data_IF_931145208523
#
_entry.id   IF_931145208523
#
_cell.length_a   1.000
_cell.length_b   1.000
_cell.length_c   1.000
_cell.angle_alpha   90.00
_cell.angle_beta   90.00
_cell.angle_gamma   90.00
#
_symmetry.space_group_name_H-M   'P 1'
#
loop_
_entity.id
_entity.type
_entity.pdbx_description
1 polymer ?
#
# COMPACT_ATOMS: atom_id res chain seq x y z
N UNK A 1 30.49 10.51 17.98
CA UNK A 1 29.11 11.25 17.81
C UNK A 1 28.61 12.10 16.99
N UNK A 2 28.24 11.25 15.68
CA UNK A 2 28.06 11.94 14.32
C UNK A 2 26.63 12.68 14.71
N UNK A 3 26.80 14.17 14.74
CA UNK A 3 25.35 14.44 14.49
C UNK A 3 24.98 14.94 13.11
N UNK A 4 25.31 14.24 12.39
CA UNK A 4 24.52 14.73 10.75
C UNK A 4 23.36 15.73 10.71
N UNK A 5 23.78 16.97 10.62
CA UNK A 5 22.40 18.08 10.63
C UNK A 5 21.54 18.13 9.95
N UNK A 6 21.31 16.93 9.13
CA UNK A 6 19.68 16.75 8.66
C UNK A 6 18.42 17.17 9.53
N UNK A 7 18.02 17.96 9.95
CA UNK A 7 17.18 18.61 10.66
C UNK A 7 15.80 17.69 11.23
N UNK A 8 16.48 16.57 11.11
CA UNK A 8 14.54 15.20 11.25
C UNK A 8 15.24 14.56 12.22
N UNK A 9 15.33 14.09 13.43
CA UNK A 9 15.71 13.63 14.62
C UNK A 9 14.26 12.66 14.75
N UNK A 10 14.36 11.56 13.51
CA UNK A 10 14.15 10.12 13.34
C UNK A 10 14.58 8.89 13.86
N UNK A 11 14.65 8.68 14.77
CA UNK A 11 15.21 7.06 14.88
C UNK A 11 15.07 6.23 13.97
N UNK A 12 15.93 5.26 13.54
CA UNK A 12 15.76 3.62 13.15
C UNK A 12 14.31 3.05 13.39
N UNK A 13 14.69 3.03 15.25
CA UNK A 13 13.26 2.44 15.84
C UNK A 13 11.74 3.03 15.73
N UNK A 14 11.82 4.44 15.86
CA UNK A 14 10.69 4.75 15.64
C UNK A 14 10.03 4.91 14.10
N UNK A 15 10.85 5.36 13.18
CA UNK A 15 10.54 4.52 11.73
C UNK A 15 9.99 3.08 11.73
N UNK A 16 10.72 2.49 12.24
CA UNK A 16 10.52 0.87 11.67
C UNK A 16 8.77 0.67 12.72
N UNK A 17 8.97 1.48 13.80
CA UNK A 17 7.35 1.01 14.73
C UNK A 17 6.63 1.36 13.65
N UNK A 18 6.80 3.13 13.22
CA UNK A 18 5.53 3.83 12.68
C UNK A 18 5.40 2.63 11.40
N UNK A 19 6.02 2.44 10.90
CA UNK A 19 5.93 1.05 9.22
C UNK A 19 5.28 -0.17 9.68
N UNK A 20 5.39 -0.48 10.87
CA UNK A 20 4.67 -1.58 11.68
C UNK A 20 3.31 -1.70 11.51
N UNK A 21 3.04 -0.69 12.65
CA UNK A 21 1.73 -0.45 12.64
C UNK A 21 0.56 0.29 12.01
N UNK A 22 1.31 0.99 10.73
CA UNK A 22 0.96 1.48 9.29
C UNK A 22 0.10 0.39 8.79
N UNK A 23 1.03 -0.71 8.26
CA UNK A 23 0.50 -2.11 7.62
C UNK A 23 -0.43 -3.10 8.56
N UNK A 24 -0.98 -2.41 9.87
CA UNK A 24 -1.74 -3.19 10.75
C UNK A 24 -3.57 -3.62 9.77
N UNK A 25 -3.63 -2.46 9.02
CA UNK A 25 -5.15 -2.77 8.12
C UNK A 25 -5.39 -3.41 7.14
N UNK A 26 -3.64 -3.70 6.78
CA UNK A 26 -3.49 -4.92 5.82
C UNK A 26 -3.50 -6.35 6.45
N UNK A 27 -3.42 -6.63 7.26
CA UNK A 27 -3.38 -7.74 8.46
C UNK A 27 -4.77 -7.89 8.51
N UNK A 28 -5.83 -6.69 8.83
CA UNK A 28 -7.02 -6.46 8.64
C UNK A 28 -7.89 -7.17 7.44
N UNK A 29 -7.14 -6.86 6.38
CA UNK A 29 -7.67 -7.43 4.96
C UNK A 29 -7.27 -8.53 4.71
N UNK A 30 -6.20 -8.99 5.20
CA UNK A 30 -6.33 -11.04 5.13
C UNK A 30 -6.91 -11.76 5.87
N UNK A 31 -7.27 -11.01 6.91
CA UNK A 31 -8.09 -11.97 8.05
C UNK A 31 -9.53 -11.68 7.53
N UNK A 32 -9.90 -10.54 7.07
CA UNK A 32 -11.25 -10.69 6.25
C UNK A 32 -11.38 -11.33 4.76
N UNK A 33 -10.44 -11.31 4.15
CA UNK A 33 -10.45 -12.11 3.11
C UNK A 33 -10.41 -13.55 3.15
N UNK A 34 -9.85 -14.20 4.41
CA UNK A 34 -9.55 -15.66 5.10
C UNK A 34 -10.62 -15.95 5.35
N UNK A 35 -12.21 -15.15 6.09
CA UNK A 35 -13.37 -15.26 6.28
C UNK A 35 -14.10 -15.29 5.16
N UNK A 36 -13.99 -14.57 3.79
CA UNK A 36 -14.83 -14.36 2.83
C UNK A 36 -14.44 -15.57 1.99
N UNK A 37 -13.59 -16.50 2.09
CA UNK A 37 -12.52 -17.85 1.57
C UNK A 37 -13.46 -18.87 2.29
N UNK A 38 -13.93 -18.98 3.83
CA UNK A 38 -14.39 -19.83 3.99
C UNK A 38 -16.23 -19.77 3.83
N UNK A 39 -16.49 -19.06 3.90
CA UNK A 39 -18.30 -18.58 3.64
C UNK A 39 -18.31 -18.83 2.54
N UNK A 40 -17.44 -18.31 1.37
CA UNK A 40 -17.98 -18.48 0.07
C UNK A 40 -17.81 -19.79 -1.05
N UNK A 41 -18.53 -20.59 -1.74
CA UNK A 41 -18.25 -21.07 -2.75
C UNK A 41 -17.23 -21.02 -3.60
N UNK A 42 -16.19 -22.11 -3.70
CA UNK A 42 -15.06 -21.95 -4.53
C UNK A 42 -15.15 -21.80 -5.61
N UNK A 43 -16.36 -21.81 -6.61
CA UNK A 43 -16.57 -21.55 -7.66
C UNK A 43 -17.19 -20.27 -8.30
N UNK A 44 -17.28 -19.02 -7.10
CA UNK A 44 -17.84 -17.98 -6.77
C UNK A 44 -16.21 -17.06 -6.73
N UNK A 45 -14.98 -17.80 -6.69
CA UNK A 45 -14.00 -16.93 -6.25
C UNK A 45 -12.75 -16.33 -7.48
N UNK A 46 -13.99 -16.18 -8.32
CA UNK A 46 -12.86 -15.79 -9.56
C UNK A 46 -12.71 -14.54 -9.29
N UNK A 47 -12.80 -13.59 -8.65
CA UNK A 47 -12.77 -12.27 -8.02
C UNK A 47 -13.00 -12.31 -6.72
N UNK A 48 -12.09 -12.33 -5.42
CA UNK A 48 -11.73 -11.85 -4.47
C UNK A 48 -12.83 -10.31 -4.38
N UNK A 49 -13.63 -10.34 -3.57
CA UNK A 49 -14.38 -8.71 -3.35
C UNK A 49 -13.72 -8.04 -2.38
N UNK A 50 -12.20 -7.37 -2.68
CA UNK A 50 -11.78 -6.41 -2.21
C UNK A 50 -11.99 -5.12 -2.80
N UNK A 51 -12.15 -4.02 -1.70
CA UNK A 51 -12.75 -2.74 -2.14
C UNK A 51 -11.79 -2.23 -3.03
N UNK A 52 -11.06 -2.44 -4.05
CA UNK A 52 -10.27 -1.39 -4.78
C UNK A 52 -11.07 -1.34 -6.07
N UNK A 53 -10.43 -0.58 -7.09
CA UNK A 53 -10.69 -0.11 -8.45
C UNK A 53 -10.73 -1.33 -9.45
N UNK A 54 -9.99 -2.41 -9.32
CA UNK A 54 -9.85 -3.40 -10.01
C UNK A 54 -10.42 -4.82 -9.56
N UNK A 55 -11.62 -4.63 -9.07
CA UNK A 55 -12.64 -5.27 -8.60
C UNK A 55 -13.83 -4.95 -9.74
N UNK A 56 -13.94 -3.46 -9.97
CA UNK A 56 -14.82 -2.98 -11.08
C UNK A 56 -13.94 -3.25 -12.58
N UNK A 57 -13.20 -3.93 -12.66
CA UNK A 57 -12.55 -4.23 -13.83
C UNK A 57 -12.78 -5.56 -14.31
N UNK A 58 -13.12 -5.94 -15.59
CA UNK A 58 -13.31 -7.83 -16.32
C UNK A 58 -11.57 -7.68 -16.58
N UNK A 59 -11.22 -9.29 -15.58
CA UNK A 59 -10.12 -9.21 -15.52
C UNK A 59 -9.38 -10.22 -16.57
N UNK A 60 -10.66 -10.80 -17.62
CA UNK A 60 -10.10 -11.07 -19.48
C UNK A 60 -10.21 -10.01 -20.32
N UNK A 61 -10.53 -9.20 -19.97
CA UNK A 61 -10.60 -7.72 -20.73
C UNK A 61 -10.30 -6.71 -20.53
N UNK A 62 -9.57 -7.13 -19.28
CA UNK A 62 -8.52 -5.57 -19.39
C UNK A 62 -6.90 -6.47 -18.95
N UNK A 63 -6.15 -5.29 -19.48
CA UNK A 63 -4.17 -5.54 -19.59
C UNK A 63 -3.96 -5.76 -18.24
N UNK A 64 -3.26 -6.88 -18.02
CA UNK A 64 -2.53 -7.04 -16.84
C UNK A 64 -1.73 -5.99 -16.17
N UNK A 65 -1.18 -4.38 -16.62
CA UNK A 65 -0.46 -3.72 -16.25
C UNK A 65 -1.61 -2.76 -15.27
N UNK A 66 -2.66 -2.53 -16.09
CA UNK A 66 -3.71 -1.96 -16.03
C UNK A 66 -4.49 -2.61 -14.81
N UNK A 67 -4.66 -3.74 -14.63
CA UNK A 67 -5.28 -4.79 -13.44
C UNK A 67 -4.60 -4.32 -12.08
N UNK A 68 -3.17 -4.59 -12.41
CA UNK A 68 -2.07 -4.62 -11.47
C UNK A 68 -1.90 -2.98 -10.80
N UNK A 69 -2.19 -2.14 -11.72
CA UNK A 69 -2.52 -0.68 -11.03
C UNK A 69 -4.02 -0.27 -10.37
N UNK A 70 -5.00 -0.49 -11.05
CA UNK A 70 -6.83 -1.17 -10.46
C UNK A 70 -6.43 -1.57 -9.02
N UNK A 71 -6.04 -2.67 -8.81
CA UNK A 71 -6.22 -3.08 -7.92
C UNK A 71 -5.47 -2.81 -6.59
N UNK A 72 -4.31 -1.69 -7.15
CA UNK A 72 -3.63 -1.22 -6.19
C UNK A 72 -4.04 0.07 -5.30
N UNK A 73 -4.71 0.81 -6.52
CA UNK A 73 -5.93 1.89 -5.57
C UNK A 73 -7.27 1.04 -5.14
N UNK A 74 -7.21 1.26 -3.57
CA UNK A 74 -8.22 0.76 -2.80
C UNK A 74 -7.93 1.29 -1.74
N UNK A 75 -9.32 0.73 -0.72
CA UNK A 75 -9.40 1.65 0.90
C UNK A 75 -8.36 1.31 1.71
N UNK A 76 -7.45 0.24 1.95
CA UNK A 76 -6.71 -0.63 2.94
C UNK A 76 -5.49 -0.09 1.99
N UNK A 77 -4.63 0.53 0.50
CA UNK A 77 -3.81 1.06 0.29
C UNK A 77 -3.49 2.58 0.87
N UNK A 78 -4.74 3.39 0.55
CA UNK A 78 -4.93 4.80 1.00
C UNK A 78 -4.93 4.71 2.87
N UNK A 79 -5.29 3.82 3.24
CA UNK A 79 -5.68 3.59 4.83
C UNK A 79 -3.42 3.74 5.37
N UNK A 80 -3.46 2.88 4.72
CA UNK A 80 -1.76 2.63 4.99
C UNK A 80 -0.82 3.89 5.21
N UNK A 81 -1.27 4.48 3.60
CA UNK A 81 -0.64 5.95 3.34
C UNK A 81 -1.08 6.94 4.00
N UNK A 82 -1.94 7.11 4.81
CA UNK A 82 -2.88 8.21 5.87
C UNK A 82 -1.40 7.53 7.39
N UNK A 83 -1.73 6.23 7.60
CA UNK A 83 -0.90 6.08 8.61
C UNK A 83 0.21 6.10 8.78
N UNK A 84 0.82 5.93 7.54
CA UNK A 84 2.16 6.38 7.95
C UNK A 84 2.55 7.86 7.71
N UNK A 85 1.89 8.98 6.92
CA UNK A 85 2.24 10.32 7.03
C UNK A 85 1.70 10.59 8.70
N UNK A 86 0.65 9.83 8.93
CA UNK A 86 0.40 10.35 10.67
C UNK A 86 1.41 10.22 11.41
N UNK A 87 1.98 8.79 11.56
CA UNK A 87 2.97 8.33 11.97
C UNK A 87 4.11 9.39 11.75
N UNK A 88 4.79 9.42 10.92
CA UNK A 88 5.94 9.83 10.45
C UNK A 88 6.04 11.42 11.15
N UNK A 89 4.79 11.79 10.57
CA UNK A 89 4.40 13.49 10.81
C UNK A 89 4.34 13.54 12.78
N UNK A 90 4.01 12.61 13.35
CA UNK A 90 4.25 12.63 14.61
C UNK A 90 5.61 12.24 15.42
N UNK A 91 6.28 11.20 14.73
CA UNK A 91 7.91 11.06 15.42
C UNK A 91 8.91 11.88 14.67
N UNK A 92 8.47 12.63 13.61
CA UNK A 92 9.57 13.46 13.10
C UNK A 92 9.39 14.65 13.54
N UNK A 93 10.13 16.07 14.61
CA UNK A 93 10.28 16.92 14.63
C UNK A 93 10.53 17.90 13.55
N UNK A 94 9.52 18.50 13.49
CA UNK A 94 9.52 19.74 11.85
C UNK A 94 8.97 19.41 10.73
N UNK A 95 8.69 17.84 11.10
CA UNK A 95 7.78 17.53 9.61
C UNK A 95 6.55 17.54 9.56
N UNK A 96 5.75 18.54 8.79
CA UNK A 96 4.32 18.93 8.36
C UNK A 96 3.55 16.88 8.02
N UNK A 97 2.56 17.54 8.33
CA UNK A 97 1.49 16.12 7.82
C UNK A 97 1.72 16.09 6.34
N UNK A 98 1.29 16.88 5.64
CA UNK A 98 1.02 17.19 4.21
C UNK A 98 2.67 16.97 4.03
N UNK A 99 3.74 17.01 4.11
CA UNK A 99 5.56 16.81 3.88
C UNK A 99 5.25 15.00 4.10
N UNK A 100 4.97 14.92 5.01
CA UNK A 100 5.09 13.56 5.19
C UNK A 100 4.29 12.82 4.29
N UNK A 101 3.06 12.91 3.98
CA UNK A 101 2.25 12.62 2.65
C UNK A 101 2.56 12.60 1.61
N UNK A 102 3.02 13.68 1.06
CA UNK A 102 3.97 13.56 0.06
C UNK A 102 5.01 12.85 -0.39
N UNK A 103 5.57 12.47 0.59
CA UNK A 103 7.20 12.01 0.32
C UNK A 103 5.97 10.30 0.63
N UNK A 104 5.60 10.04 1.60
CA UNK A 104 4.85 8.64 1.64
C UNK A 104 3.74 8.20 0.24
N UNK A 105 3.83 9.26 -0.56
CA UNK A 105 2.87 9.42 -1.91
C UNK A 105 3.51 8.57 -2.74
N UNK A 106 4.44 9.37 -3.11
CA UNK A 106 6.11 9.33 -4.00
C UNK A 106 6.64 8.29 -3.65
N UNK A 107 7.45 8.36 -2.90
CA UNK A 107 7.90 6.63 -2.34
C UNK A 107 6.85 5.24 -3.00
N UNK A 108 5.38 5.37 -2.61
CA UNK A 108 4.87 4.52 -3.14
C UNK A 108 4.23 4.44 -4.57
N UNK A 109 4.20 5.73 -5.53
CA UNK A 109 4.05 5.61 -6.88
C UNK A 109 5.40 5.31 -7.24
N UNK A 110 6.10 5.44 -7.12
CA UNK A 110 7.66 4.61 -7.30
C UNK A 110 7.32 2.99 -7.14
N UNK A 111 7.23 3.00 -5.83
CA UNK A 111 6.57 1.69 -5.94
C UNK A 111 5.81 0.65 -7.06
N UNK A 112 5.03 1.33 -7.12
CA UNK A 112 3.72 0.93 -8.06
C UNK A 112 4.32 0.74 -9.34
N UNK A 113 5.10 1.87 -9.94
CA UNK A 113 5.92 2.07 -11.14
C UNK A 113 6.84 0.52 -11.71
N UNK A 114 7.30 0.47 -10.59
CA UNK A 114 8.68 -0.79 -10.42
C UNK A 114 7.38 -2.09 -10.41
N UNK A 115 6.29 -2.16 -9.70
CA UNK A 115 5.36 -3.13 -9.85
C UNK A 115 4.74 -3.63 -11.12
N UNK A 116 4.30 -2.25 -11.57
CA UNK A 116 3.20 -2.49 -13.14
C UNK A 116 4.56 -3.25 -14.24
N UNK A 117 5.82 -2.27 -14.10
CA UNK A 117 6.60 -2.74 -15.11
C UNK A 117 6.99 -3.88 -14.68
N UNK A 118 7.43 -4.72 -13.80
CA UNK A 118 7.39 -6.56 -13.90
C UNK A 118 6.51 -6.77 -14.05
N UNK A 119 5.05 -7.07 -13.93
CA UNK A 119 4.02 -7.61 -14.66
C UNK A 119 3.97 -7.47 -16.15
N UNK A 120 4.75 -6.17 -16.49
CA UNK A 120 4.53 -6.06 -17.76
C UNK A 120 5.68 -6.83 -18.37
N UNK A 121 6.63 -6.96 -17.94
CA UNK A 121 7.75 -7.84 -17.98
C UNK A 121 7.54 -9.15 -18.60
N UNK A 122 6.80 -9.68 -17.44
CA UNK A 122 6.35 -10.90 -17.36
C UNK A 122 5.42 -11.29 -17.96
N UNK A 123 4.46 -10.56 -18.50
CA UNK A 123 3.39 -10.74 -19.40
C UNK A 123 4.08 -10.98 -20.76
N UNK A 124 5.11 -10.95 -21.20
CA UNK A 124 5.73 -11.07 -22.81
C UNK A 124 6.82 -12.50 -22.54
N UNK A 125 7.21 -12.74 -21.54
CA UNK A 125 7.61 -14.16 -21.25
C UNK A 125 6.78 -14.82 -21.19
#
# INVERSE_FOLDING_TARGET
>A
MFRLRLKLELTFQQAFAVTCYAYLPFVLALILAFVVVLIKDPTSMQNPPMPNLGALLKPKATPAWLMGLATSIGVFPIWVLVLLATGFSAAARGLTWLKAFTWVVVIWVVWLLVKTGGIVISSYM
#
